data_IF_810763510312
#
_entry.id   IF_810763510312
#
_cell.length_a   1.000
_cell.length_b   1.000
_cell.length_c   1.000
_cell.angle_alpha   90.00
_cell.angle_beta   90.00
_cell.angle_gamma   90.00
#
_symmetry.space_group_name_H-M   'P 1'
#
loop_
_entity.id
_entity.type
_entity.pdbx_description
1 polymer ?
#
# COMPACT_ATOMS: atom_id res chain seq x y z
N UNK A 1 -21.02 9.49 -2.94
CA UNK A 1 -21.39 7.67 -3.38
C UNK A 1 -20.88 7.40 -1.57
N UNK A 2 -21.12 6.85 -1.01
CA UNK A 2 -21.00 6.17 0.53
C UNK A 2 -20.99 4.69 0.47
N UNK A 3 -20.05 4.04 -0.39
CA UNK A 3 -19.93 2.99 -0.47
C UNK A 3 -19.08 1.94 0.70
N UNK A 4 -19.94 1.09 1.16
CA UNK A 4 -19.32 -0.07 1.97
C UNK A 4 -17.96 -0.24 1.85
N UNK A 5 -16.52 0.51 2.27
CA UNK A 5 -15.52 -0.42 2.46
C UNK A 5 -14.92 -1.47 2.95
N UNK A 6 -14.42 -2.41 2.28
CA UNK A 6 -14.09 -3.66 2.71
C UNK A 6 -12.54 -3.81 3.62
N UNK A 7 -12.81 -3.84 4.61
CA UNK A 7 -11.59 -3.85 5.32
C UNK A 7 -10.90 -4.77 5.04
N UNK A 8 -9.51 -4.89 4.76
CA UNK A 8 -8.56 -6.07 3.98
C UNK A 8 -6.98 -5.74 5.03
N UNK A 9 -6.56 -6.79 6.01
CA UNK A 9 -6.24 -6.80 7.47
C UNK A 9 -4.80 -7.41 6.96
N UNK A 10 -4.57 -7.79 5.85
CA UNK A 10 -3.61 -8.32 4.94
C UNK A 10 -2.65 -7.16 4.26
N UNK A 11 -3.36 -5.79 3.96
CA UNK A 11 -2.58 -5.19 3.68
C UNK A 11 -2.50 -3.91 4.81
N UNK A 12 -2.66 -4.19 5.63
CA UNK A 12 -2.18 -3.55 7.20
C UNK A 12 -3.05 -1.75 7.33
N UNK A 13 -2.62 -0.97 8.04
CA UNK A 13 -3.09 0.15 8.44
C UNK A 13 -4.28 0.43 8.65
N UNK A 14 -5.41 -0.44 8.93
CA UNK A 14 -7.04 -0.02 9.03
C UNK A 14 -7.46 0.41 7.91
N UNK A 15 -7.06 0.40 6.98
CA UNK A 15 -7.28 0.21 5.32
C UNK A 15 -8.65 -0.70 4.88
N UNK A 16 -9.32 0.39 4.36
CA UNK A 16 -10.51 -0.22 3.48
C UNK A 16 -11.08 0.04 2.01
N UNK A 17 -11.23 -1.02 1.30
CA UNK A 17 -11.33 -1.28 -0.06
C UNK A 17 -12.60 -1.89 -0.72
N UNK A 18 -13.03 -1.07 -1.99
CA UNK A 18 -13.68 -1.57 -2.52
C UNK A 18 -13.52 -1.91 -4.31
N UNK A 19 -13.41 -2.80 -4.50
CA UNK A 19 -13.45 -3.24 -6.00
C UNK A 19 -14.72 -3.36 -6.89
N UNK A 20 -13.97 -3.25 -8.14
CA UNK A 20 -15.24 -3.52 -9.44
C UNK A 20 -14.64 -4.11 -10.25
N UNK A 21 -15.49 -5.14 -10.58
CA UNK A 21 -15.52 -6.29 -11.73
C UNK A 21 -15.93 -5.34 -13.14
N UNK A 22 -15.29 -5.18 -14.01
CA UNK A 22 -15.93 -4.23 -14.82
C UNK A 22 -16.04 -5.67 -16.18
N UNK A 23 -17.15 -5.96 -16.06
CA UNK A 23 -17.59 -6.35 -17.15
C UNK A 23 -17.06 -8.28 -17.44
N UNK A 24 -15.97 -8.45 -16.70
CA UNK A 24 -15.16 -9.91 -16.81
C UNK A 24 -14.02 -9.49 -17.71
N UNK A 25 -13.87 -8.02 -17.93
CA UNK A 25 -12.63 -7.69 -18.91
C UNK A 25 -11.32 -7.83 -17.87
N UNK A 26 -10.14 -7.48 -19.04
CA UNK A 26 -8.40 -7.79 -18.08
C UNK A 26 -8.48 -6.86 -17.10
N UNK A 27 -8.96 -5.80 -17.29
CA UNK A 27 -8.90 -4.74 -16.40
C UNK A 27 -9.54 -4.37 -14.87
N UNK A 28 -9.33 -4.65 -14.15
CA UNK A 28 -9.45 -4.43 -12.21
C UNK A 28 -10.16 -2.96 -11.89
N UNK A 29 -10.73 -2.32 -11.32
CA UNK A 29 -10.57 -1.30 -10.88
C UNK A 29 -10.95 -1.42 -9.19
N UNK A 30 -9.90 -0.49 -7.87
CA UNK A 30 -10.77 -0.28 -7.05
C UNK A 30 -10.55 0.54 -6.26
N UNK A 31 -11.38 1.31 -5.54
CA UNK A 31 -10.87 2.21 -4.19
C UNK A 31 -10.38 2.13 -3.12
N UNK A 32 -9.46 2.37 -2.89
CA UNK A 32 -8.86 2.52 -1.70
C UNK A 32 -8.74 3.34 -0.62
N UNK A 33 -8.64 3.29 0.55
CA UNK A 33 -8.72 4.62 1.81
C UNK A 33 -7.97 4.19 2.72
N UNK A 34 -7.41 4.63 3.63
CA UNK A 34 -6.80 4.58 4.59
C UNK A 34 -6.56 6.19 5.37
N UNK A 35 -6.75 5.71 7.10
CA UNK A 35 -6.70 6.70 8.40
C UNK A 35 -5.33 7.65 7.67
N UNK A 36 -5.68 9.34 8.11
CA UNK A 36 -4.87 9.93 9.05
C UNK A 36 -3.55 8.77 9.80
N UNK A 37 -2.47 9.67 9.58
CA UNK A 37 -1.27 8.97 10.13
C UNK A 37 -1.15 7.26 10.06
N UNK A 38 -1.31 6.37 8.93
CA UNK A 38 -1.39 5.20 8.66
C UNK A 38 -0.76 4.89 6.97
N UNK A 39 0.55 4.04 6.99
CA UNK A 39 0.34 3.54 5.52
C UNK A 39 0.52 2.13 5.83
N UNK A 40 0.19 1.52 3.95
CA UNK A 40 0.31 0.13 4.08
C UNK A 40 1.37 -0.37 3.58
N UNK A 41 1.59 -1.62 3.86
CA UNK A 41 2.61 -2.54 3.58
C UNK A 41 3.04 -2.16 2.19
N UNK A 42 4.63 -2.16 2.12
CA UNK A 42 5.05 -2.22 0.45
C UNK A 42 4.83 -3.63 -0.14
N UNK A 43 5.01 -3.27 -1.70
CA UNK A 43 4.68 -4.36 -2.19
C UNK A 43 4.88 -4.54 -4.02
N UNK A 44 5.05 -5.53 -4.54
CA UNK A 44 5.14 -5.87 -5.95
C UNK A 44 4.46 -6.08 -6.40
N UNK A 45 3.73 -5.94 -8.29
CA UNK A 45 3.11 -6.54 -9.08
C UNK A 45 3.72 -5.62 -10.35
N UNK A 46 3.42 -6.77 -11.16
CA UNK A 46 3.22 -6.45 -12.59
C UNK A 46 1.92 -7.36 -13.19
N UNK A 47 1.64 -6.56 -14.45
CA UNK A 47 1.69 -5.40 -15.16
C UNK A 47 1.37 -4.18 -14.07
N UNK A 48 1.82 -2.91 -14.24
CA UNK A 48 1.65 -1.54 -13.26
C UNK A 48 0.14 -0.87 -13.19
N UNK A 49 0.25 -0.22 -12.62
CA UNK A 49 -0.88 0.54 -11.87
C UNK A 49 -1.51 1.74 -12.20
N UNK A 50 -2.28 2.12 -12.90
CA UNK A 50 -2.93 3.86 -13.06
C UNK A 50 -3.43 4.27 -11.67
N UNK A 51 -2.87 4.90 -10.85
CA UNK A 51 -3.78 5.22 -9.31
C UNK A 51 -3.88 6.58 -9.43
N UNK A 52 -5.26 7.34 -9.02
CA UNK A 52 -5.91 8.55 -9.18
C UNK A 52 -6.26 8.89 -7.34
N UNK A 53 -5.24 9.74 -6.95
CA UNK A 53 -5.49 10.54 -5.82
C UNK A 53 -6.81 11.16 -5.65
N UNK A 54 -7.89 10.59 -4.97
CA UNK A 54 -9.13 11.21 -4.97
C UNK A 54 -9.44 12.32 -3.76
N UNK A 55 -8.53 12.06 -2.83
CA UNK A 55 -8.89 12.60 -1.86
C UNK A 55 -7.48 12.55 -0.32
N UNK A 56 -7.07 13.48 0.30
CA UNK A 56 -6.54 13.51 1.15
C UNK A 56 -4.71 13.76 0.04
N UNK A 57 -3.64 14.14 1.24
CA UNK A 57 -2.63 14.22 0.53
C UNK A 57 -1.36 13.26 0.96
N UNK A 58 0.12 13.14 0.38
CA UNK A 58 1.00 12.38 0.75
C UNK A 58 1.92 11.83 -0.19
N UNK A 59 2.75 10.70 0.05
CA UNK A 59 3.70 10.63 -0.94
C UNK A 59 3.97 8.88 -1.00
N UNK A 60 4.27 8.26 -2.40
CA UNK A 60 4.46 6.83 -2.48
C UNK A 60 6.11 6.91 -2.18
N UNK A 61 6.58 5.32 -1.79
CA UNK A 61 7.98 4.90 -2.23
C UNK A 61 8.01 4.26 -3.16
N UNK A 62 8.67 4.16 -3.98
CA UNK A 62 8.73 3.41 -5.40
C UNK A 62 10.04 3.32 -5.47
N UNK A 63 10.57 1.60 -5.84
CA UNK A 63 11.84 1.25 -6.16
C UNK A 63 11.90 -0.24 -6.52
N UNK A 64 12.70 -0.70 -7.54
CA UNK A 64 13.28 -1.70 -7.99
C UNK A 64 13.87 -2.80 -6.94
N UNK A 65 13.72 -3.84 -7.15
CA UNK A 65 13.97 -4.59 -5.76
C UNK A 65 15.77 -4.69 -6.01
N UNK A 66 16.35 -4.46 -4.66
CA UNK A 66 17.64 -4.50 -4.57
C UNK A 66 18.43 -2.96 -4.16
N UNK A 67 17.60 -2.02 -4.74
CA UNK A 67 17.83 -0.58 -4.47
C UNK A 67 17.05 -0.11 -3.64
N UNK A 68 17.35 1.53 -3.55
CA UNK A 68 17.23 2.25 -2.25
C UNK A 68 15.74 3.39 -2.97
N UNK A 69 14.33 3.14 -1.82
CA UNK A 69 13.17 3.54 -2.04
C UNK A 69 13.51 5.11 -2.78
N UNK A 70 12.72 5.30 -3.43
CA UNK A 70 12.71 7.06 -4.32
C UNK A 70 11.16 7.40 -3.86
N UNK A 71 11.06 8.85 -3.30
CA UNK A 71 9.80 9.03 -2.91
C UNK A 71 9.50 10.34 -4.15
N UNK A 72 7.79 10.25 -4.27
CA UNK A 72 6.95 10.41 -5.06
C UNK A 72 5.86 11.25 -4.04
N UNK A 73 5.79 12.70 -4.22
CA UNK A 73 4.47 13.35 -3.18
C UNK A 73 3.39 13.48 -4.16
N UNK A 74 2.09 13.34 -3.89
CA UNK A 74 0.89 13.23 -4.47
C UNK A 74 -0.15 14.13 -3.35
N UNK A 75 -1.12 14.39 -4.45
CA UNK A 75 -2.09 15.36 -3.76
C UNK A 75 -3.54 15.14 -4.57
N UNK A 76 -4.57 15.46 -4.35
CA UNK A 76 -5.94 15.55 -4.94
C UNK A 76 -5.38 15.87 -6.48
N UNK A 77 -5.62 14.79 -7.62
CA UNK A 77 -5.64 14.87 -8.89
C UNK A 77 -4.38 14.42 -9.34
N UNK A 78 -3.63 13.43 -8.35
CA UNK A 78 -2.55 12.98 -8.77
C UNK A 78 -2.45 11.79 -9.43
N UNK A 79 -1.51 11.91 -10.61
CA UNK A 79 -1.89 10.06 -11.02
C UNK A 79 0.03 9.53 -10.98
N UNK A 80 -0.49 8.61 -10.18
CA UNK A 80 0.69 8.03 -9.34
C UNK A 80 0.76 6.42 -10.17
N UNK A 81 1.60 6.11 -11.50
CA UNK A 81 2.03 4.99 -11.89
C UNK A 81 2.82 4.27 -11.37
N UNK A 82 3.21 3.32 -10.70
CA UNK A 82 4.30 2.58 -10.16
C UNK A 82 4.85 1.49 -11.26
N UNK A 83 5.71 1.37 -11.85
CA UNK A 83 6.94 0.79 -12.63
C UNK A 83 6.41 -0.88 -12.62
N UNK A 84 6.50 -1.59 -13.39
CA UNK A 84 6.03 -2.71 -13.41
C UNK A 84 7.00 -3.59 -12.43
N UNK A 85 6.31 -4.32 -11.48
CA UNK A 85 7.25 -5.17 -10.88
C UNK A 85 7.91 -4.51 -9.89
N UNK A 86 7.98 -3.02 -9.77
CA UNK A 86 8.46 -2.52 -8.47
C UNK A 86 8.28 -2.56 -7.44
N UNK A 87 8.49 -2.87 -5.86
CA UNK A 87 8.11 -2.45 -4.66
C UNK A 87 7.58 -1.07 -5.00
N UNK A 88 6.04 -0.82 -4.38
CA UNK A 88 5.68 0.60 -3.80
C UNK A 88 4.89 0.64 -2.75
N UNK A 89 4.79 1.62 -2.04
CA UNK A 89 4.15 1.52 -0.95
C UNK A 89 3.76 3.25 -0.46
N UNK A 90 2.14 3.41 0.06
CA UNK A 90 1.57 4.67 -0.22
C UNK A 90 1.58 4.90 1.37
N UNK A 91 1.63 6.48 1.88
CA UNK A 91 1.78 6.89 2.93
C UNK A 91 0.72 8.08 2.78
N UNK A 92 -0.32 8.43 4.06
CA UNK A 92 -1.07 9.23 3.90
C UNK A 92 -0.53 10.12 4.95
N UNK A 93 0.14 11.48 4.98
CA UNK A 93 0.97 12.03 5.60
C UNK A 93 0.23 13.21 6.09
N UNK A 94 -0.79 13.49 5.24
CA UNK A 94 -1.85 14.61 5.27
C UNK A 94 -3.03 14.18 6.27
N UNK A 95 -3.31 15.85 7.01
CA UNK A 95 -4.37 15.63 7.99
C UNK A 95 -6.08 15.16 8.07
N UNK A 96 -6.61 14.53 6.63
CA UNK A 96 -7.61 13.89 6.29
C UNK A 96 -7.30 12.60 5.76
N UNK A 97 -8.47 11.58 5.70
CA UNK A 97 -8.01 10.26 5.07
C UNK A 97 -7.76 10.17 3.81
N UNK A 98 -6.72 9.38 2.93
CA UNK A 98 -6.16 9.49 1.62
C UNK A 98 -7.20 8.37 1.28
N UNK A 99 -7.65 8.70 0.05
CA UNK A 99 -8.56 7.76 -1.01
C UNK A 99 -7.91 8.14 -2.18
N UNK A 100 -7.67 6.84 -2.78
CA UNK A 100 -6.96 6.47 -4.34
C UNK A 100 -8.13 5.61 -5.07
N UNK A 101 -8.27 5.97 -6.59
CA UNK A 101 -8.95 4.84 -7.35
C UNK A 101 -7.69 4.65 -8.22
N UNK A 102 -7.61 2.90 -8.15
CA UNK A 102 -6.58 2.36 -8.92
C UNK A 102 -7.44 1.43 -10.22
N UNK A 103 -6.90 1.82 -11.15
CA UNK A 103 -6.44 0.56 -12.70
C UNK A 103 -5.42 -0.09 -12.71
N UNK A 104 -5.60 -1.62 -12.98
CA UNK A 104 -5.25 -2.34 -13.33
C UNK A 104 -5.20 -3.54 -13.64
N UNK A 105 -4.20 -4.42 -14.27
CA UNK A 105 -4.74 -5.47 -14.72
C UNK A 105 -4.67 -6.64 -13.62
N UNK A 106 -5.33 -7.62 -14.00
CA UNK A 106 -5.26 -8.99 -12.65
C UNK A 106 -3.96 -9.07 -12.35
N UNK A 107 -3.61 -9.11 -10.85
CA UNK A 107 -2.16 -9.61 -10.81
C UNK A 107 -2.12 -11.00 -10.87
N UNK A 108 -0.82 -11.73 -10.64
CA UNK A 108 -0.47 -12.98 -10.67
C UNK A 108 -0.73 -13.02 -9.27
N UNK A 109 -1.14 -14.56 -8.78
CA UNK A 109 -1.55 -15.49 -8.06
C UNK A 109 -0.81 -16.73 -8.00
N UNK A 110 -1.30 -17.27 -6.49
CA UNK A 110 -0.68 -18.31 -6.66
C UNK A 110 -1.45 -19.33 -6.60
N UNK A 111 -0.86 -20.88 -6.83
CA UNK A 111 -1.90 -22.03 -6.74
C UNK A 111 -3.89 -21.82 -6.40
N UNK A 112 -3.40 -21.28 -4.76
CA UNK A 112 -4.89 -20.92 -4.19
C UNK A 112 -5.70 -19.64 -4.79
N UNK A 113 -5.39 -19.27 -5.52
CA UNK A 113 -5.93 -17.93 -6.31
C UNK A 113 -5.52 -16.29 -5.21
N UNK A 114 -5.31 -16.56 -4.28
CA UNK A 114 -4.17 -15.57 -3.82
C UNK A 114 -3.32 -14.55 -4.72
N UNK A 115 -3.41 -13.25 -4.43
CA UNK A 115 -2.99 -12.47 -5.62
C UNK A 115 -1.25 -12.67 -4.39
N UNK A 116 -0.14 -12.66 -5.28
CA UNK A 116 1.49 -12.57 -4.67
C UNK A 116 1.68 -10.96 -3.87
N UNK A 117 1.25 -10.50 -4.07
CA UNK A 117 1.53 -8.84 -3.67
C UNK A 117 0.48 -8.48 -2.30
N UNK A 118 -0.23 -10.25 -1.87
CA UNK A 118 -0.86 -9.95 -0.32
C UNK A 118 0.22 -11.41 0.38
N UNK A 119 0.86 -11.98 -0.17
CA UNK A 119 1.67 -12.81 0.26
C UNK A 119 2.85 -12.74 0.85
N UNK A 120 3.65 -12.52 2.12
CA UNK A 120 4.88 -12.21 2.24
C UNK A 120 5.68 -12.36 1.63
N UNK A 121 6.93 -11.46 1.34
CA UNK A 121 8.07 -11.95 1.02
C UNK A 121 8.79 -13.13 1.79
N UNK A 122 8.52 -13.32 3.02
CA UNK A 122 9.10 -14.46 3.51
C UNK A 122 8.53 -15.86 3.24
N UNK A 123 7.66 -16.22 2.23
CA UNK A 123 6.79 -17.13 1.84
C UNK A 123 7.17 -17.17 0.18
N UNK A 124 7.67 -16.32 -0.52
CA UNK A 124 7.93 -16.31 -1.76
C UNK A 124 6.93 -15.60 -2.36
N UNK A 125 6.10 -14.78 -1.50
CA UNK A 125 5.11 -13.38 -2.08
C UNK A 125 6.36 -12.26 -2.29
N UNK A 126 5.38 -11.24 -2.67
CA UNK A 126 6.12 -10.05 -3.16
C UNK A 126 5.22 -8.61 -2.03
N UNK A 127 4.87 -9.08 -1.07
CA UNK A 127 4.25 -7.82 0.50
C UNK A 127 5.43 -8.10 1.80
N UNK A 128 5.90 -6.83 1.39
CA UNK A 128 6.88 -7.04 2.48
C UNK A 128 6.40 -6.54 4.21
N UNK A 129 6.70 -6.86 4.98
CA UNK A 129 5.90 -7.27 6.19
C UNK A 129 6.35 -5.85 6.67
N UNK A 130 6.02 -5.51 7.88
CA UNK A 130 6.07 -4.01 8.53
C UNK A 130 7.73 -4.41 9.07
N UNK A 131 7.76 -5.35 9.35
CA UNK A 131 9.19 -6.20 10.33
C UNK A 131 9.89 -6.07 9.71
N UNK A 132 10.13 -6.04 8.46
CA UNK A 132 11.47 -6.24 6.77
C UNK A 132 11.49 -4.44 6.81
N UNK A 133 10.74 -3.49 7.15
CA UNK A 133 10.75 -2.56 6.41
C UNK A 133 12.87 -1.60 6.79
N UNK A 134 12.84 -1.30 6.22
CA UNK A 134 13.88 -0.45 6.38
C UNK A 134 13.54 0.87 7.51
N UNK A 135 14.86 1.03 8.64
CA UNK A 135 14.11 1.82 9.84
C UNK A 135 14.06 3.37 8.78
N UNK A 136 14.63 3.76 8.00
CA UNK A 136 14.32 5.15 7.04
C UNK A 136 12.85 5.09 6.81
N UNK A 137 12.11 3.99 6.44
CA UNK A 137 10.31 4.11 6.15
C UNK A 137 10.15 5.22 7.11
N UNK A 138 9.86 4.29 8.51
CA UNK A 138 9.47 5.53 9.56
C UNK A 138 9.94 6.11 10.16
N UNK A 139 10.90 6.55 9.76
CA UNK A 139 11.78 8.03 10.20
C UNK A 139 11.29 9.21 9.24
N UNK A 140 11.09 8.84 7.54
CA UNK A 140 10.50 9.44 6.46
C UNK A 140 8.96 9.60 7.09
N UNK A 141 8.16 8.52 7.26
CA UNK A 141 6.77 8.96 7.82
C UNK A 141 6.40 9.90 8.87
N UNK A 142 7.44 9.45 9.53
CA UNK A 142 7.04 10.41 11.03
C UNK A 142 7.58 11.94 11.10
N UNK A 143 8.65 12.23 10.16
CA UNK A 143 9.29 13.36 9.50
C UNK A 143 7.90 14.50 8.63
N UNK A 144 7.44 13.72 7.96
CA UNK A 144 6.24 14.22 6.88
C UNK A 144 5.17 13.96 7.65
N UNK A 145 4.46 13.40 8.54
CA UNK A 145 3.36 13.91 9.65
C UNK A 145 3.70 15.13 10.48
N UNK A 146 4.83 15.25 11.15
CA UNK A 146 5.52 16.19 11.86
C UNK A 146 5.28 17.96 11.01
N UNK A 147 5.11 17.80 10.00
CA UNK A 147 5.10 19.07 9.18
C UNK A 147 3.79 19.30 9.35
N UNK A 148 2.69 18.91 9.38
CA UNK A 148 1.43 19.26 9.42
C UNK A 148 0.72 19.24 10.77
N UNK A 149 1.25 18.93 12.30
CA UNK A 149 1.39 18.49 13.53
C UNK A 149 0.89 17.25 13.97
N UNK A 150 1.24 16.30 13.29
CA UNK A 150 0.65 15.24 13.17
C UNK A 150 1.79 13.65 13.70
N UNK A 151 1.07 12.54 14.38
CA UNK A 151 1.80 11.78 15.22
C UNK A 151 1.61 10.46 14.28
N UNK A 152 2.64 9.58 13.84
CA UNK A 152 2.29 8.48 13.51
C UNK A 152 1.13 7.45 14.03
N UNK A 153 0.03 6.62 13.38
CA UNK A 153 -0.58 5.78 14.50
C UNK A 153 -0.74 4.42 13.05
N UNK A 154 0.76 3.71 13.56
CA UNK A 154 1.10 2.63 13.27
C UNK A 154 1.23 1.68 14.40
N UNK A 155 1.29 1.98 15.74
CA UNK A 155 1.98 1.01 16.97
C UNK A 155 0.83 -0.18 16.90
N UNK A 156 -0.27 -0.30 17.26
CA UNK A 156 -1.38 -1.01 16.85
C UNK A 156 -1.62 -2.09 15.76
N UNK A 157 -0.82 -1.32 14.89
CA UNK A 157 -0.77 -2.20 13.44
C UNK A 157 0.24 -2.57 13.06
N UNK A 158 1.83 -2.61 14.27
CA UNK A 158 3.44 -3.00 13.86
C UNK A 158 2.67 -4.32 15.31
N UNK A 159 2.00 -4.09 15.97
CA UNK A 159 1.59 -5.27 17.35
C UNK A 159 0.90 -6.19 16.82
N UNK A 160 0.07 -5.68 16.05
CA UNK A 160 -0.89 -7.03 15.08
C UNK A 160 -0.07 -8.05 14.66
N UNK A 161 0.97 -7.39 13.69
CA UNK A 161 1.55 -8.06 12.71
C UNK A 161 2.31 -9.06 13.64
N UNK A 162 2.94 -8.90 14.66
CA UNK A 162 4.19 -9.84 15.36
C UNK A 162 3.54 -11.13 15.50
N UNK A 163 3.08 -11.08 15.88
CA UNK A 163 2.46 -12.45 16.41
C UNK A 163 2.07 -13.90 15.24
N UNK A 164 1.74 -12.86 13.88
CA UNK A 164 1.75 -13.56 13.02
C UNK A 164 2.83 -13.54 11.70
N UNK A 165 3.61 -13.27 11.59
CA UNK A 165 4.85 -13.09 11.29
C UNK A 165 5.38 -14.73 10.53
N UNK A 166 5.89 -14.57 9.28
CA UNK A 166 6.10 -15.95 8.88
C UNK A 166 7.68 -16.18 9.58
N UNK A 167 8.65 -17.03 9.52
CA UNK A 167 9.77 -16.92 9.65
C UNK A 167 10.39 -16.39 9.04
N UNK A 168 11.57 -16.28 9.03
CA UNK A 168 12.41 -15.53 7.82
C UNK A 168 13.09 -16.95 6.98
N UNK A 169 12.82 -16.91 5.68
CA UNK A 169 13.70 -18.19 4.80
C UNK A 169 15.28 -17.98 5.52
N UNK A 170 15.94 -18.78 5.86
CA UNK A 170 17.24 -18.90 6.09
C UNK A 170 18.37 -18.73 4.33
#
# INVERSE_FOLDING_TARGET
VNLPLITAKERGAGGGHIRFNMARGSIASHISQFPVGTYKKAHAHGPGAHVIVLSGEGYSLMWPEGEEPRRYDWQVGTLIVPPNAWFHQHFNSGPTPARYLAFKHWSPRNAQGVPMSWISTRLGGTQVDYADEQPLVRNMFADALARHGLQPRMDEVYAAELPNLPPKAA
#
